data_IF_190598978981
#
_entry.id   IF_190598978981
#
_cell.length_a   1.000
_cell.length_b   1.000
_cell.length_c   1.000
_cell.angle_alpha   90.00
_cell.angle_beta   90.00
_cell.angle_gamma   90.00
#
_symmetry.space_group_name_H-M   'P 1'
#
loop_
_entity.id
_entity.type
_entity.pdbx_description
1 polymer ?
#
# COMPACT_ATOMS: atom_id res chain seq x y z
N UNK A 1 -42.39 32.43 0.49
CA UNK A 1 -42.47 32.94 1.68
C UNK A 1 -42.28 32.07 2.88
N UNK A 2 -41.35 31.64 3.41
CA UNK A 2 -41.63 32.38 5.16
C UNK A 2 -41.99 31.31 5.90
N UNK A 3 -41.66 30.28 7.21
CA UNK A 3 -40.47 30.42 7.81
C UNK A 3 -40.87 29.01 8.51
N UNK A 4 -39.52 28.72 9.01
CA UNK A 4 -38.86 28.29 10.61
C UNK A 4 -39.32 28.02 11.18
N UNK A 5 -39.11 27.08 12.62
CA UNK A 5 -38.68 27.28 13.40
C UNK A 5 -39.97 26.44 14.24
N UNK A 6 -39.55 25.43 15.15
CA UNK A 6 -38.97 25.04 16.38
C UNK A 6 -40.01 24.96 17.60
N UNK A 7 -39.66 23.82 18.27
CA UNK A 7 -40.87 23.80 19.80
C UNK A 7 -40.30 22.85 20.15
N UNK A 8 -39.51 22.97 21.68
CA UNK A 8 -39.26 22.51 22.55
C UNK A 8 -39.77 23.04 23.72
N UNK A 9 -39.98 21.86 24.30
CA UNK A 9 -40.37 21.98 26.06
C UNK A 9 -40.62 21.09 26.69
N UNK A 10 -40.45 20.49 27.61
CA UNK A 10 -40.35 19.46 28.30
C UNK A 10 -41.83 19.70 29.56
N UNK A 11 -42.27 18.40 29.82
CA UNK A 11 -42.59 17.87 31.41
C UNK A 11 -42.32 16.43 31.64
N UNK A 12 -41.87 16.70 32.52
CA UNK A 12 -40.94 15.74 33.59
C UNK A 12 -42.14 14.94 34.28
N UNK A 13 -42.34 13.89 34.90
CA UNK A 13 -42.25 13.03 36.66
C UNK A 13 -42.87 11.90 35.61
N UNK A 14 -42.39 10.54 36.43
CA UNK A 14 -41.42 10.63 37.23
C UNK A 14 -41.90 9.11 38.55
N UNK A 15 -41.88 7.76 38.36
CA UNK A 15 -42.19 7.65 39.01
C UNK A 15 -40.75 5.97 39.25
N UNK A 16 -40.35 5.93 40.28
CA UNK A 16 -39.13 5.14 40.73
C UNK A 16 -39.58 3.60 41.06
N UNK A 17 -38.85 2.26 40.51
CA UNK A 17 -38.72 1.34 41.35
C UNK A 17 -37.91 0.36 40.70
N UNK A 18 -36.61 0.28 41.19
CA UNK A 18 -36.08 -1.19 41.14
C UNK A 18 -35.77 -2.15 40.40
N UNK A 19 -34.67 -2.43 39.51
CA UNK A 19 -33.44 -3.01 40.47
C UNK A 19 -32.73 -3.90 39.37
N UNK A 20 -31.20 -3.53 39.44
CA UNK A 20 -30.32 -4.51 39.15
C UNK A 20 -29.64 -3.86 38.08
N UNK A 21 -28.64 -2.76 38.07
CA UNK A 21 -27.67 -2.23 37.34
C UNK A 21 -26.35 -2.63 37.94
N UNK A 22 -25.33 -3.40 36.72
CA UNK A 22 -23.99 -3.47 36.87
C UNK A 22 -23.59 -2.07 36.09
N UNK A 23 -22.82 -1.77 36.76
CA UNK A 23 -22.16 -0.63 36.61
C UNK A 23 -20.79 -0.38 35.96
N UNK A 24 -20.37 -0.10 34.67
CA UNK A 24 -19.11 0.09 33.77
C UNK A 24 -18.92 1.27 35.11
N UNK A 25 -17.40 1.15 35.33
CA UNK A 25 -17.03 2.07 36.31
C UNK A 25 -15.33 2.43 35.39
N UNK A 26 -15.77 3.65 34.74
CA UNK A 26 -14.58 4.46 34.22
C UNK A 26 -13.75 5.31 35.40
N UNK A 27 -12.61 4.70 35.59
CA UNK A 27 -11.72 5.58 36.37
C UNK A 27 -11.20 6.77 35.78
N UNK A 28 -11.62 7.56 35.99
CA UNK A 28 -10.62 8.62 35.74
C UNK A 28 -10.36 8.84 36.75
N UNK A 29 -8.62 8.88 37.47
CA UNK A 29 -8.49 9.43 38.53
C UNK A 29 -7.37 10.52 37.94
N UNK A 30 -8.25 12.10 38.53
CA UNK A 30 -7.68 12.99 38.49
C UNK A 30 -6.69 13.38 40.49
N UNK A 31 -5.79 13.77 39.98
CA UNK A 31 -4.68 14.15 41.14
C UNK A 31 -5.43 14.54 42.32
N UNK A 32 -5.50 14.58 43.49
CA UNK A 32 -5.29 15.44 44.55
C UNK A 32 -5.85 14.06 46.01
N UNK A 33 -4.63 14.16 46.60
CA UNK A 33 -4.69 13.97 48.01
C UNK A 33 -3.45 14.30 48.31
N UNK A 34 -3.37 15.50 48.80
CA UNK A 34 -1.90 15.92 50.41
C UNK A 34 -1.63 14.87 51.43
N UNK A 35 -0.76 14.15 51.10
CA UNK A 35 -0.39 12.67 51.85
C UNK A 35 0.86 13.65 52.72
N UNK A 36 0.84 13.41 54.02
CA UNK A 36 2.41 13.94 54.73
C UNK A 36 3.55 12.89 54.32
N UNK A 37 4.47 13.57 54.12
CA UNK A 37 5.65 13.07 53.66
C UNK A 37 6.05 12.20 55.21
N UNK A 38 5.92 10.95 55.15
CA UNK A 38 6.87 9.83 55.75
C UNK A 38 7.60 9.61 54.88
N UNK A 39 9.33 9.97 55.12
CA UNK A 39 10.25 9.71 54.18
C UNK A 39 10.39 7.92 54.70
N UNK A 40 9.96 7.27 54.34
CA UNK A 40 10.29 5.87 54.34
C UNK A 40 10.45 5.67 53.00
N UNK A 41 12.53 5.64 52.90
CA UNK A 41 13.76 5.30 52.38
C UNK A 41 12.91 4.09 51.52
N UNK A 42 12.28 3.96 50.43
CA UNK A 42 12.31 2.71 49.89
C UNK A 42 13.60 2.72 48.59
N UNK A 43 14.07 1.91 49.69
CA UNK A 43 15.71 1.26 48.97
C UNK A 43 15.08 0.25 47.38
N UNK A 44 15.40 1.36 47.11
CA UNK A 44 15.35 0.53 45.10
C UNK A 44 15.96 -0.82 45.26
N UNK A 45 15.02 -1.73 45.01
CA UNK A 45 16.05 -2.83 45.23
C UNK A 45 16.95 -3.58 43.92
N UNK A 46 18.21 -2.98 44.14
CA UNK A 46 19.08 -2.77 42.79
C UNK A 46 19.20 -4.48 42.23
N UNK A 47 18.65 -4.75 41.00
CA UNK A 47 19.08 -6.10 40.60
C UNK A 47 19.99 -6.54 40.71
N UNK A 48 21.09 -7.60 41.52
CA UNK A 48 22.05 -8.13 41.41
C UNK A 48 22.54 -8.54 40.07
N UNK A 49 22.55 -8.58 38.81
CA UNK A 49 22.50 -8.39 37.56
C UNK A 49 22.54 -7.66 36.70
N UNK A 50 22.08 -6.52 37.20
CA UNK A 50 22.25 -5.21 36.48
C UNK A 50 23.18 -4.29 37.65
N UNK A 51 22.58 -4.02 38.62
CA UNK A 51 23.40 -3.05 39.55
C UNK A 51 22.99 -1.82 39.52
N UNK A 52 23.45 -0.59 39.83
CA UNK A 52 23.21 0.46 39.98
C UNK A 52 23.31 1.38 38.57
N UNK A 53 22.34 1.87 37.88
CA UNK A 53 22.70 2.71 36.66
C UNK A 53 23.45 3.91 37.01
N UNK A 54 24.65 3.56 36.15
CA UNK A 54 25.61 4.82 36.27
C UNK A 54 25.72 6.17 35.17
N UNK A 55 24.97 5.59 33.98
CA UNK A 55 24.29 6.65 33.29
C UNK A 55 23.28 6.14 32.09
N UNK A 56 22.71 7.18 31.39
CA UNK A 56 21.38 6.62 30.41
C UNK A 56 21.87 7.76 29.25
N UNK A 57 21.92 7.05 28.10
CA UNK A 57 22.11 7.83 26.72
C UNK A 57 20.54 8.13 26.01
N UNK A 58 20.52 8.91 25.22
CA UNK A 58 19.16 8.20 24.26
C UNK A 58 19.95 7.57 22.87
N UNK A 59 19.32 6.75 22.71
CA UNK A 59 19.57 5.66 21.50
C UNK A 59 18.89 6.19 20.33
N UNK A 60 20.18 5.68 19.07
CA UNK A 60 19.63 6.42 17.68
C UNK A 60 18.50 4.78 17.44
N UNK A 61 17.58 5.80 17.12
CA UNK A 61 16.04 4.25 16.78
C UNK A 61 16.78 4.07 15.26
N UNK A 62 17.59 4.57 14.43
CA UNK A 62 17.65 4.22 12.54
C UNK A 62 18.57 3.85 12.57
N UNK A 63 19.81 3.10 13.94
CA UNK A 63 20.79 2.58 13.71
C UNK A 63 20.18 1.17 13.85
N UNK A 64 20.77 0.16 13.39
CA UNK A 64 20.04 -0.98 13.55
C UNK A 64 20.83 -1.94 13.88
N UNK A 65 20.53 -2.84 15.00
CA UNK A 65 20.56 -4.25 15.47
C UNK A 65 19.67 -5.33 15.03
N UNK A 66 20.52 -6.36 15.50
CA UNK A 66 20.21 -7.72 15.04
C UNK A 66 20.30 -8.94 16.49
N UNK A 67 20.20 -9.42 17.02
CA UNK A 67 20.23 -10.64 18.01
C UNK A 67 22.43 -11.18 17.60
N UNK A 68 22.60 -11.14 18.69
CA UNK A 68 24.32 -11.67 17.97
C UNK A 68 24.00 -13.14 18.18
N UNK A 69 22.84 -13.85 18.88
CA UNK A 69 23.08 -15.41 19.09
C UNK A 69 21.90 -15.98 19.30
N UNK A 70 21.78 -17.35 19.30
CA UNK A 70 20.33 -17.79 20.09
C UNK A 70 19.92 -18.32 21.36
N UNK A 71 20.76 -17.33 22.25
CA UNK A 71 20.23 -17.49 23.61
C UNK A 71 19.26 -15.91 24.30
N UNK A 72 19.57 -15.27 23.38
CA UNK A 72 18.94 -13.79 23.70
C UNK A 72 17.61 -13.63 24.24
N UNK A 73 17.55 -12.81 25.77
CA UNK A 73 16.47 -13.17 26.34
C UNK A 73 16.31 -11.70 26.45
N UNK A 74 14.42 -10.64 26.05
CA UNK A 74 14.14 -9.34 26.51
C UNK A 74 13.50 -9.42 27.87
N UNK A 75 13.54 -8.35 28.18
CA UNK A 75 12.56 -8.56 29.20
C UNK A 75 12.32 -7.04 29.69
N UNK A 76 10.50 -7.19 30.14
CA UNK A 76 9.98 -6.14 31.19
C UNK A 76 10.84 -5.00 31.47
N UNK A 77 11.65 -5.11 32.57
CA UNK A 77 12.38 -3.86 32.88
C UNK A 77 14.26 -4.53 33.31
N UNK A 78 14.79 -3.46 33.59
CA UNK A 78 15.87 -3.95 33.97
C UNK A 78 15.96 -4.43 35.58
N UNK A 79 14.88 -3.82 36.44
CA UNK A 79 14.86 -4.52 38.15
C UNK A 79 14.26 -5.75 37.82
N UNK A 80 14.12 -6.65 36.52
CA UNK A 80 13.43 -7.73 36.28
C UNK A 80 14.34 -8.59 35.43
N UNK A 81 15.53 -8.30 34.87
CA UNK A 81 16.43 -8.80 34.16
C UNK A 81 16.96 -10.10 34.45
N UNK A 82 16.70 -11.15 34.21
CA UNK A 82 17.17 -12.18 34.10
C UNK A 82 16.15 -12.90 35.21
N UNK A 83 14.97 -13.15 35.75
CA UNK A 83 14.38 -13.44 36.21
C UNK A 83 13.11 -13.88 35.22
N UNK A 84 12.23 -15.07 35.41
CA UNK A 84 11.75 -16.08 34.22
C UNK A 84 10.22 -14.89 34.05
N UNK A 85 10.10 -14.77 35.41
CA UNK A 85 8.81 -14.17 35.06
C UNK A 85 8.79 -12.61 34.33
N UNK A 86 10.05 -11.70 34.40
CA UNK A 86 10.29 -10.55 33.83
C UNK A 86 10.97 -11.09 31.95
N UNK A 87 11.17 -11.92 32.49
CA UNK A 87 11.14 -12.17 30.46
C UNK A 87 9.88 -11.91 29.39
N UNK A 88 10.05 -11.19 28.30
CA UNK A 88 8.42 -11.17 27.52
C UNK A 88 9.13 -11.48 26.52
N UNK A 89 10.46 -11.87 26.15
CA UNK A 89 10.32 -12.46 24.34
C UNK A 89 11.74 -13.20 24.67
N UNK A 90 12.20 -13.77 23.32
CA UNK A 90 13.62 -14.60 23.07
C UNK A 90 13.30 -14.52 21.76
N UNK A 91 14.63 -15.55 21.36
CA UNK A 91 15.26 -15.45 19.79
C UNK A 91 14.45 -16.39 19.17
N UNK A 92 13.40 -16.83 19.80
CA UNK A 92 12.74 -18.03 18.76
C UNK A 92 11.75 -17.15 18.49
N UNK A 93 11.03 -15.97 19.41
CA UNK A 93 9.90 -15.30 18.89
C UNK A 93 10.51 -14.21 17.89
N UNK A 94 11.62 -13.70 18.16
CA UNK A 94 12.39 -12.33 17.36
C UNK A 94 13.26 -12.81 16.32
N UNK A 95 13.18 -13.96 15.84
CA UNK A 95 14.29 -14.47 15.25
C UNK A 95 13.74 -13.90 13.76
N UNK A 96 14.56 -12.76 13.10
CA UNK A 96 14.27 -12.06 11.77
C UNK A 96 14.18 -10.45 12.18
N UNK A 97 13.27 -10.55 13.16
CA UNK A 97 13.45 -8.79 13.47
C UNK A 97 14.71 -8.17 13.53
N UNK A 98 14.72 -6.88 13.63
CA UNK A 98 15.55 -5.65 13.39
C UNK A 98 15.38 -4.58 14.69
N UNK A 99 15.74 -4.29 15.44
CA UNK A 99 15.78 -3.53 16.25
C UNK A 99 16.68 -2.09 16.03
N UNK A 100 16.01 -0.96 16.52
CA UNK A 100 16.83 0.17 17.12
C UNK A 100 16.97 0.13 19.09
N UNK A 101 17.78 1.57 18.97
CA UNK A 101 18.19 0.91 20.18
C UNK A 101 17.36 2.58 20.79
N UNK A 102 16.70 2.58 21.71
CA UNK A 102 16.09 3.89 22.41
C UNK A 102 16.76 4.50 23.02
N UNK A 103 16.85 3.57 24.48
CA UNK A 103 18.24 3.98 25.28
C UNK A 103 19.41 2.96 25.66
N UNK A 104 20.35 3.82 26.30
CA UNK A 104 21.36 2.96 26.63
C UNK A 104 21.62 2.94 28.09
N UNK A 105 21.47 2.33 28.32
CA UNK A 105 21.85 2.29 29.92
C UNK A 105 23.61 1.63 30.39
N UNK A 106 24.17 2.39 30.80
CA UNK A 106 25.53 1.94 31.93
C UNK A 106 25.49 1.69 33.15
N UNK A 107 25.60 0.88 33.37
CA UNK A 107 25.34 0.15 35.07
C UNK A 107 26.74 -0.19 35.12
N UNK A 108 26.90 -0.59 36.77
CA UNK A 108 27.60 -1.26 37.14
C UNK A 108 28.12 -2.81 37.00
N UNK A 109 27.50 -3.62 36.04
CA UNK A 109 27.19 -4.66 35.73
C UNK A 109 27.28 -5.11 34.16
N UNK A 110 27.67 -3.77 33.77
CA UNK A 110 27.52 -3.82 32.11
C UNK A 110 26.57 -2.79 31.50
N UNK A 111 26.27 -2.88 29.94
CA UNK A 111 25.44 -2.01 29.28
C UNK A 111 24.39 -2.94 28.65
N UNK A 112 23.18 -2.37 28.76
CA UNK A 112 21.89 -2.67 28.74
C UNK A 112 21.06 -1.77 27.07
N UNK A 113 20.45 -2.16 26.48
CA UNK A 113 19.43 -1.39 25.20
C UNK A 113 17.93 -1.72 25.96
N UNK A 114 17.42 -0.37 25.76
CA UNK A 114 16.04 -0.79 25.75
C UNK A 114 15.94 -0.98 23.93
N UNK A 115 15.02 -1.54 23.81
CA UNK A 115 14.80 -1.75 22.22
C UNK A 115 13.38 -1.66 21.57
N UNK A 116 13.89 -1.04 20.78
CA UNK A 116 11.91 -1.20 19.76
C UNK A 116 12.63 -1.53 18.91
N UNK A 117 11.66 -2.57 18.12
CA UNK A 117 11.28 -3.20 16.63
C UNK A 117 11.11 -1.68 15.90
N UNK A 118 11.93 -2.38 14.71
CA UNK A 118 11.76 -1.82 12.87
C UNK A 118 10.20 -1.78 12.49
N UNK A 119 9.80 -0.98 12.26
CA UNK A 119 8.27 -1.07 11.42
C UNK A 119 7.57 -0.83 10.01
N UNK A 120 7.06 -1.24 9.77
CA UNK A 120 6.52 -0.81 8.01
C UNK A 120 4.78 -0.73 8.56
N UNK A 121 4.32 0.63 8.37
CA UNK A 121 2.67 0.57 8.66
C UNK A 121 1.99 0.57 7.29
N UNK A 122 3.02 0.39 6.46
CA UNK A 122 2.03 -0.50 5.18
C UNK A 122 0.48 0.76 4.73
N UNK A 123 0.09 0.47 4.51
CA UNK A 123 -1.50 1.28 3.70
C UNK A 123 -2.39 1.71 4.88
N UNK A 124 -2.07 1.56 6.41
CA UNK A 124 -2.30 1.62 7.73
C UNK A 124 -1.92 3.72 8.12
N UNK A 125 -1.73 4.21 7.03
CA UNK A 125 -1.20 4.78 7.26
C UNK A 125 -1.37 6.32 8.19
N UNK A 126 -0.69 6.62 8.89
CA UNK A 126 -0.21 8.13 9.23
C UNK A 126 1.20 7.92 9.47
N UNK A 127 1.69 9.52 8.44
CA UNK A 127 2.95 9.85 8.49
C UNK A 127 3.63 10.22 9.70
N UNK A 128 2.94 9.82 10.87
CA UNK A 128 3.83 9.65 12.29
C UNK A 128 3.51 8.36 13.32
N UNK A 129 4.96 8.11 13.43
CA UNK A 129 4.62 6.71 14.54
C UNK A 129 3.67 7.17 15.51
N UNK A 130 3.92 8.25 16.29
CA UNK A 130 3.11 8.81 17.33
C UNK A 130 1.76 8.05 17.73
N UNK A 131 1.11 8.13 16.26
CA UNK A 131 0.05 8.16 16.20
C UNK A 131 -0.63 6.49 15.86
N UNK A 132 1.09 5.25 15.79
CA UNK A 132 0.12 3.82 15.27
C UNK A 132 0.32 3.40 16.96
N UNK A 133 -1.18 3.01 17.22
CA UNK A 133 -1.24 2.14 18.22
C UNK A 133 -0.29 0.55 18.59
N UNK A 134 0.29 0.32 17.24
CA UNK A 134 1.31 -0.61 17.23
C UNK A 134 2.67 -0.40 17.75
N UNK A 135 2.92 0.74 17.54
CA UNK A 135 4.27 1.45 18.21
C UNK A 135 3.79 1.46 19.91
N UNK A 136 3.08 1.96 20.21
CA UNK A 136 2.48 2.05 22.14
C UNK A 136 2.56 0.87 22.42
N UNK A 137 1.97 -0.78 21.68
CA UNK A 137 1.65 -2.09 22.21
C UNK A 137 2.29 -3.18 21.41
N UNK A 138 3.67 -2.62 20.71
CA UNK A 138 4.10 -3.89 20.07
C UNK A 138 5.35 -3.22 20.00
N UNK A 139 5.85 -2.43 19.86
CA UNK A 139 7.00 -1.60 19.65
C UNK A 139 8.36 -2.02 20.50
N UNK A 140 7.94 -1.61 21.55
CA UNK A 140 8.76 -1.91 23.31
C UNK A 140 9.09 -3.28 22.85
N UNK A 141 9.89 -3.79 22.99
CA UNK A 141 10.72 -5.06 23.44
C UNK A 141 11.02 -5.08 24.42
N UNK A 142 11.23 -4.06 24.89
CA UNK A 142 12.04 -4.11 25.89
C UNK A 142 13.72 -3.94 26.48
N UNK A 143 14.06 -4.56 27.32
CA UNK A 143 15.52 -4.58 28.04
C UNK A 143 16.25 -5.95 27.53
N UNK A 144 17.83 -5.70 26.60
CA UNK A 144 18.48 -6.83 26.48
C UNK A 144 19.67 -6.34 26.91
N UNK A 145 21.34 -7.44 27.20
CA UNK A 145 22.46 -6.81 27.05
C UNK A 145 22.43 -6.31 26.25
N UNK A 146 23.71 -5.19 26.01
CA UNK A 146 24.52 -4.77 24.93
C UNK A 146 25.09 -5.97 23.80
N UNK A 147 26.12 -6.73 24.78
CA UNK A 147 26.43 -7.60 24.27
C UNK A 147 25.91 -9.17 23.68
N UNK A 148 24.36 -9.25 23.82
CA UNK A 148 23.50 -10.16 23.02
C UNK A 148 22.85 -9.25 21.80
N UNK A 149 23.11 -8.23 21.16
CA UNK A 149 23.06 -7.22 19.86
C UNK A 149 24.46 -7.15 19.31
N UNK A 150 24.08 -6.96 17.81
CA UNK A 150 25.22 -6.71 16.92
C UNK A 150 24.93 -5.97 16.11
N UNK A 151 25.06 -4.93 15.85
CA UNK A 151 24.73 -3.52 14.95
C UNK A 151 25.03 -4.21 13.54
N UNK A 152 23.92 -4.07 12.83
CA UNK A 152 23.80 -4.44 11.59
C UNK A 152 23.31 -3.16 10.60
N UNK A 153 23.51 -3.02 9.07
CA UNK A 153 23.73 -2.43 7.93
C UNK A 153 22.43 -3.06 7.30
N UNK A 154 21.49 -2.20 7.10
CA UNK A 154 20.29 -2.90 6.36
C UNK A 154 20.36 -2.83 4.69
N UNK A 155 20.96 -1.52 4.94
CA UNK A 155 21.34 -1.38 3.13
C UNK A 155 22.83 -1.17 3.55
N UNK A 156 23.65 -1.72 2.11
CA UNK A 156 24.62 -2.38 1.96
C UNK A 156 25.64 -1.35 1.28
N UNK A 157 24.40 -1.18 0.23
CA UNK A 157 25.00 -0.01 -0.96
C UNK A 157 24.45 0.85 -1.10
N UNK A 158 24.19 2.67 -1.02
CA UNK A 158 23.46 3.36 -1.80
C UNK A 158 24.55 4.45 -2.62
N UNK A 159 23.61 4.62 -3.92
CA UNK A 159 24.38 5.31 -4.89
C UNK A 159 23.79 6.85 -5.27
N UNK A 160 24.05 7.71 -5.72
CA UNK A 160 23.25 8.74 -6.97
C UNK A 160 23.54 8.53 -8.40
N UNK A 161 22.60 8.65 -9.17
CA UNK A 161 22.97 8.29 -10.34
C UNK A 161 23.52 9.96 -11.07
N UNK A 162 24.42 9.80 -11.93
CA UNK A 162 25.00 11.07 -12.58
C UNK A 162 23.77 11.82 -13.39
N UNK A 163 23.05 11.11 -13.90
CA UNK A 163 21.69 11.46 -14.91
C UNK A 163 20.93 10.50 -14.94
N UNK A 164 19.64 11.25 -14.45
CA UNK A 164 18.21 10.98 -14.00
C UNK A 164 18.03 9.73 -14.90
N UNK A 165 17.49 8.60 -14.20
CA UNK A 165 17.42 6.81 -15.40
C UNK A 165 15.62 6.94 -15.63
N UNK A 166 15.50 7.04 -16.73
CA UNK A 166 13.79 7.12 -16.89
C UNK A 166 13.10 5.65 -16.50
N UNK A 167 12.41 5.77 -16.06
CA UNK A 167 11.26 4.53 -15.69
C UNK A 167 9.56 4.90 -16.03
N UNK A 168 8.87 4.06 -16.00
CA UNK A 168 7.36 4.06 -15.96
C UNK A 168 6.80 2.57 -15.16
N UNK A 169 5.88 3.19 -14.72
CA UNK A 169 4.65 1.75 -14.33
C UNK A 169 4.13 0.62 -14.67
N UNK A 170 4.17 -0.54 -14.77
CA UNK A 170 3.50 -1.32 -15.75
C UNK A 170 2.71 -2.04 -14.42
N UNK A 171 2.47 -2.87 -13.70
CA UNK A 171 1.52 -3.11 -12.43
C UNK A 171 2.04 -2.69 -11.40
N UNK A 172 0.58 -1.55 -11.23
CA UNK A 172 0.60 -0.46 -10.24
C UNK A 172 0.48 -0.81 -8.72
N UNK A 173 0.01 -2.38 -8.56
CA UNK A 173 -0.20 -2.47 -7.10
C UNK A 173 0.54 -3.49 -6.79
N UNK A 174 1.56 -4.01 -7.69
CA UNK A 174 2.81 -5.05 -6.65
C UNK A 174 3.53 -4.57 -5.89
N UNK A 175 4.00 -3.48 -5.89
CA UNK A 175 4.51 -2.92 -5.11
C UNK A 175 4.56 -1.20 -5.02
N UNK A 176 4.96 -0.65 -3.72
CA UNK A 176 4.71 1.06 -3.62
C UNK A 176 6.01 1.22 -3.52
N UNK A 177 5.67 2.90 -3.24
CA UNK A 177 6.52 3.95 -2.84
C UNK A 177 6.74 4.27 -1.47
N UNK A 178 7.67 4.41 -0.84
CA UNK A 178 8.31 4.07 0.33
C UNK A 178 9.03 5.64 0.91
N UNK A 179 9.15 6.17 2.19
CA UNK A 179 9.76 7.04 2.83
C UNK A 179 11.45 6.87 2.59
N UNK A 180 11.32 5.05 2.72
CA UNK A 180 12.60 4.61 2.90
C UNK A 180 12.72 3.06 2.66
N UNK A 181 13.29 2.43 2.10
CA UNK A 181 13.38 1.31 1.81
C UNK A 181 13.08 0.47 2.82
N UNK A 182 11.59 -0.19 2.60
CA UNK A 182 10.88 -1.31 4.01
C UNK A 182 11.78 -1.83 5.11
N UNK A 183 11.68 -1.49 6.01
CA UNK A 183 12.62 -2.43 7.15
C UNK A 183 14.01 -1.80 7.36
N UNK A 184 14.40 -0.26 6.63
CA UNK A 184 16.08 -0.24 7.12
C UNK A 184 16.49 1.18 7.99
N UNK A 185 15.00 1.64 8.38
CA UNK A 185 14.96 2.88 9.38
C UNK A 185 13.84 2.40 10.67
N UNK A 186 13.93 2.41 11.46
CA UNK A 186 12.75 2.20 12.65
C UNK A 186 11.08 2.66 12.28
N UNK A 187 10.85 3.41 11.53
CA UNK A 187 10.28 3.86 10.79
C UNK A 187 9.84 3.42 9.24
N UNK A 188 9.35 2.83 8.79
CA UNK A 188 8.96 3.01 7.35
C UNK A 188 7.39 2.86 6.63
N UNK A 189 7.07 3.81 6.17
CA UNK A 189 5.43 3.90 5.96
C UNK A 189 5.31 3.83 3.93
N UNK A 190 4.38 3.60 3.40
CA UNK A 190 3.79 4.44 1.98
C UNK A 190 3.63 5.49 2.07
N UNK A 191 4.32 6.32 1.16
CA UNK A 191 4.18 7.64 0.59
C UNK A 191 3.67 7.92 -0.69
N UNK A 192 3.74 7.19 -1.47
CA UNK A 192 2.37 6.90 -2.75
C UNK A 192 2.41 5.87 -3.51
N UNK A 193 1.26 5.52 -3.67
CA UNK A 193 1.00 4.50 -4.63
C UNK A 193 1.07 4.44 -6.18
N UNK A 194 1.08 3.49 -7.05
CA UNK A 194 1.18 3.85 -8.33
C UNK A 194 -0.26 4.04 -9.27
N UNK A 195 -1.12 4.07 -8.67
CA UNK A 195 -2.28 4.24 -9.26
C UNK A 195 -2.64 5.33 -10.06
N UNK A 196 -2.30 6.93 -9.66
CA UNK A 196 -2.37 7.85 -10.11
C UNK A 196 -0.87 8.16 -10.97
N UNK A 197 -0.25 7.37 -11.34
CA UNK A 197 1.21 7.21 -11.73
C UNK A 197 1.43 6.72 -13.08
N UNK A 198 0.17 5.43 -13.14
CA UNK A 198 0.26 4.72 -14.69
C UNK A 198 0.72 5.45 -15.91
N UNK A 199 0.46 6.76 -16.18
CA UNK A 199 0.72 7.39 -17.16
C UNK A 199 1.76 8.23 -17.02
N UNK A 200 2.56 8.63 -16.30
CA UNK A 200 3.63 9.22 -15.88
C UNK A 200 5.04 8.92 -16.39
N UNK A 201 5.63 9.68 -16.95
CA UNK A 201 7.46 9.68 -16.61
C UNK A 201 7.86 9.97 -15.60
N UNK A 202 8.51 8.53 -14.71
CA UNK A 202 9.26 8.92 -13.60
C UNK A 202 10.26 8.52 -13.81
N UNK A 203 11.13 8.90 -13.00
CA UNK A 203 13.05 8.91 -12.84
C UNK A 203 13.46 8.52 -11.77
N UNK A 204 14.20 7.87 -11.81
CA UNK A 204 14.99 7.24 -10.68
C UNK A 204 16.13 7.90 -10.55
N UNK A 205 16.74 8.75 -9.30
CA UNK A 205 17.92 10.04 -9.00
C UNK A 205 18.91 9.11 -8.20
N UNK A 206 18.38 8.18 -7.22
CA UNK A 206 19.56 7.18 -6.66
C UNK A 206 18.67 5.82 -6.58
N UNK A 207 19.69 4.67 -6.15
CA UNK A 207 19.92 2.97 -5.99
C UNK A 207 20.12 2.82 -4.42
N UNK A 208 19.73 1.84 -4.05
CA UNK A 208 20.27 1.25 -2.68
C UNK A 208 20.07 -0.13 -2.98
N UNK A 209 21.12 -1.10 -2.31
CA UNK A 209 20.91 -2.31 -2.20
C UNK A 209 20.61 -2.32 -0.62
N UNK A 210 19.98 -3.29 -0.25
CA UNK A 210 19.55 -3.87 0.79
C UNK A 210 20.74 -5.18 1.43
N UNK A 211 20.59 -5.52 2.29
CA UNK A 211 21.58 -6.73 3.21
C UNK A 211 21.36 -7.76 2.19
N UNK A 212 19.84 -8.24 1.68
CA UNK A 212 19.33 -9.32 1.22
C UNK A 212 19.62 -9.78 -0.49
N UNK A 213 20.38 -8.91 -0.64
CA UNK A 213 20.06 -8.20 -2.49
C UNK A 213 19.68 -7.43 -3.34
N UNK A 214 18.17 -7.06 -2.44
CA UNK A 214 16.87 -6.48 -2.96
C UNK A 214 17.63 -4.77 -3.30
N UNK A 215 17.52 -4.62 -4.86
CA UNK A 215 17.37 -3.20 -5.55
C UNK A 215 16.12 -2.48 -5.13
N UNK A 216 16.32 -0.88 -4.97
CA UNK A 216 15.79 -0.41 -4.48
C UNK A 216 15.84 1.00 -5.17
N UNK A 217 14.68 2.01 -5.87
CA UNK A 217 15.05 3.01 -6.45
C UNK A 217 14.61 4.41 -5.90
N UNK A 218 14.95 5.31 -5.63
CA UNK A 218 14.37 6.58 -5.32
C UNK A 218 13.78 7.39 -6.63
N UNK A 219 12.50 7.18 -6.58
CA UNK A 219 11.43 8.10 -7.34
C UNK A 219 11.07 9.42 -7.96
N UNK A 220 11.51 10.31 -8.45
CA UNK A 220 11.08 11.29 -8.87
C UNK A 220 9.87 11.54 -9.95
N UNK A 221 8.99 12.66 -10.15
CA UNK A 221 8.57 12.75 -11.57
C UNK A 221 9.39 13.90 -12.60
N UNK A 222 8.54 14.09 -14.01
CA UNK A 222 9.87 14.80 -14.27
C UNK A 222 9.60 16.10 -14.00
N UNK A 223 8.37 16.86 -13.45
CA UNK A 223 8.72 17.95 -12.41
C UNK A 223 9.55 17.99 -11.39
N UNK A 224 10.13 17.04 -11.03
CA UNK A 224 10.62 17.38 -9.79
C UNK A 224 10.27 16.92 -8.75
N UNK A 225 9.06 16.50 -8.46
CA UNK A 225 8.05 16.10 -6.98
C UNK A 225 9.08 14.97 -6.86
N UNK A 226 9.22 14.59 -5.52
CA UNK A 226 9.92 13.43 -4.71
C UNK A 226 8.85 12.52 -4.74
N UNK A 227 9.24 11.57 -4.66
CA UNK A 227 7.98 10.61 -4.27
C UNK A 227 8.23 9.15 -3.35
N UNK A 228 9.46 9.16 -3.53
CA UNK A 228 10.46 8.04 -2.46
C UNK A 228 10.78 6.16 -2.59
N UNK A 229 11.18 5.52 -2.50
CA UNK A 229 12.08 4.48 -3.01
C UNK A 229 11.03 3.43 -2.75
N UNK A 230 11.01 2.56 -4.08
CA UNK A 230 10.52 1.59 -4.70
C UNK A 230 11.75 0.11 -4.84
N UNK A 231 10.81 -0.97 -4.60
CA UNK A 231 11.82 -2.05 -5.29
C UNK A 231 12.11 -1.91 -6.63
N UNK A 232 13.18 -2.11 -7.20
CA UNK A 232 13.61 -2.29 -8.49
C UNK A 232 13.09 -4.01 -9.13
N UNK A 233 11.76 -4.06 -9.84
CA UNK A 233 11.09 -4.88 -10.16
C UNK A 233 10.70 -4.75 -11.82
N UNK A 234 11.29 -5.27 -12.67
CA UNK A 234 10.74 -5.01 -14.06
C UNK A 234 9.01 -5.12 -14.09
N UNK A 235 8.45 -6.21 -13.11
CA UNK A 235 7.00 -6.43 -13.01
C UNK A 235 6.68 -5.10 -12.69
N UNK A 236 7.07 -4.44 -11.84
CA UNK A 236 6.12 -2.94 -11.55
C UNK A 236 6.57 -1.65 -12.26
N UNK A 237 7.91 -1.54 -12.91
CA UNK A 237 8.75 -0.60 -12.45
C UNK A 237 9.73 -0.85 -13.77
N UNK A 238 9.34 -0.46 -15.21
CA UNK A 238 9.84 -1.07 -16.48
C UNK A 238 11.09 0.49 -16.79
N UNK A 239 12.31 0.03 -16.80
CA UNK A 239 13.64 1.14 -17.35
C UNK A 239 13.05 1.99 -19.09
N UNK A 240 13.15 2.95 -19.05
CA UNK A 240 12.70 3.96 -20.43
C UNK A 240 11.58 4.63 -20.22
N UNK A 241 11.78 5.21 -21.65
CA UNK A 241 10.32 6.38 -21.46
C UNK A 241 9.02 6.10 -21.86
N UNK A 242 8.33 6.31 -20.75
CA UNK A 242 6.83 5.82 -20.70
C UNK A 242 6.28 6.43 -22.53
N UNK A 243 5.83 5.19 -22.93
CA UNK A 243 4.70 5.26 -24.35
C UNK A 243 3.31 5.29 -23.55
N UNK A 244 2.93 5.65 -24.72
CA UNK A 244 1.23 5.79 -24.57
C UNK A 244 0.75 4.41 -24.96
N UNK A 245 -0.21 3.44 -24.15
CA UNK A 245 -0.14 1.81 -24.82
C UNK A 245 -1.02 1.90 -26.12
N UNK A 246 -2.62 3.39 -26.49
CA UNK A 246 -2.42 3.58 -27.76
C UNK A 246 -1.49 3.87 -28.92
N UNK A 247 -0.36 4.06 -28.42
CA UNK A 247 0.91 4.92 -29.38
C UNK A 247 1.36 3.50 -29.93
N UNK A 248 1.81 3.13 -28.88
CA UNK A 248 2.96 1.47 -29.57
C UNK A 248 1.57 0.06 -29.50
N UNK A 249 0.56 0.46 -29.82
CA UNK A 249 -0.42 -0.89 -30.08
C UNK A 249 -1.71 -0.61 -30.75
N UNK A 250 -1.82 0.27 -31.29
CA UNK A 250 -2.47 1.38 -32.23
C UNK A 250 -1.92 2.11 -33.31
N UNK A 251 -1.63 0.61 -34.39
CA UNK A 251 -0.96 1.60 -35.21
C UNK A 251 -2.37 2.12 -36.60
N UNK A 252 -2.28 3.52 -36.82
CA UNK A 252 -2.97 4.06 -37.61
C UNK A 252 -2.96 3.82 -39.10
N UNK A 253 -3.98 3.49 -40.22
CA UNK A 253 -3.84 2.97 -41.98
C UNK A 253 -4.46 4.66 -42.10
N UNK A 254 -3.75 4.42 -43.30
CA UNK A 254 -4.09 6.07 -44.08
C UNK A 254 -5.80 6.21 -44.45
N UNK A 255 -6.29 7.31 -43.99
CA UNK A 255 -7.84 7.83 -43.54
C UNK A 255 -8.41 6.75 -42.06
N UNK A 256 -7.38 6.39 -41.42
CA UNK A 256 -8.20 5.93 -39.78
C UNK A 256 -8.08 7.47 -38.81
N UNK A 257 -9.18 7.35 -38.00
CA UNK A 257 -9.09 8.26 -37.42
C UNK A 257 -9.36 7.89 -35.44
N UNK A 258 -8.26 8.06 -34.72
CA UNK A 258 -8.45 7.33 -33.54
C UNK A 258 -9.11 8.74 -32.44
N UNK A 259 -10.39 8.00 -31.97
CA UNK A 259 -10.97 8.84 -30.33
C UNK A 259 -10.34 8.32 -29.42
N UNK A 260 -9.79 9.13 -28.07
CA UNK A 260 -9.76 8.71 -27.06
C UNK A 260 -10.69 9.09 -26.06
N UNK A 261 -10.83 8.32 -25.02
CA UNK A 261 -11.72 8.40 -23.63
C UNK A 261 -11.06 7.89 -22.41
N UNK A 262 -11.42 8.83 -21.03
CA UNK A 262 -10.34 8.01 -19.87
C UNK A 262 -11.67 8.74 -18.96
N UNK A 263 -11.56 7.28 -18.32
CA UNK A 263 -12.53 7.78 -16.94
C UNK A 263 -12.23 9.12 -16.22
N UNK A 264 -13.31 9.39 -15.93
CA UNK A 264 -12.74 10.66 -14.42
C UNK A 264 -12.48 10.13 -13.54
N UNK A 265 -11.35 10.88 -12.73
CA UNK A 265 -11.34 10.95 -11.57
C UNK A 265 -12.26 10.55 -10.68
N UNK A 266 -13.08 11.67 -10.92
CA UNK A 266 -14.52 11.92 -9.39
C UNK A 266 -15.14 9.96 -9.42
N UNK A 267 -15.15 9.37 -10.85
CA UNK A 267 -15.66 7.95 -10.86
C UNK A 267 -14.88 6.70 -10.47
N UNK A 268 -13.57 6.85 -10.29
CA UNK A 268 -12.78 5.93 -9.53
C UNK A 268 -13.27 6.50 -7.77
N UNK A 269 -13.20 5.60 -7.10
CA UNK A 269 -13.78 6.14 -5.41
C UNK A 269 -12.47 6.92 -4.77
N UNK A 270 -11.32 7.35 -5.49
CA UNK A 270 -10.39 7.44 -4.61
C UNK A 270 -10.00 7.28 -3.60
N UNK A 271 -10.04 6.13 -3.72
CA UNK A 271 -9.44 5.06 -2.52
C UNK A 271 -8.54 3.57 -3.15
N UNK A 272 -7.88 3.85 -2.28
CA UNK A 272 -6.55 2.87 -2.57
C UNK A 272 -7.13 0.56 -1.94
N UNK A 273 -6.63 -0.24 -2.80
CA UNK A 273 -7.15 -0.92 -1.75
C UNK A 273 -5.43 -1.91 -1.78
N UNK A 274 -5.17 -2.90 -1.09
CA UNK A 274 -3.99 -3.60 -1.32
C UNK A 274 -4.20 -4.56 -2.33
N UNK A 275 -4.63 -4.82 -2.73
CA UNK A 275 -4.71 -5.83 -4.00
C UNK A 275 -5.07 -5.65 -5.10
N UNK A 276 -5.69 -4.60 -5.18
CA UNK A 276 -6.14 -4.15 -6.65
C UNK A 276 -6.17 -2.26 -6.78
N UNK A 277 -6.32 -2.24 -7.99
CA UNK A 277 -5.76 -0.48 -8.18
C UNK A 277 -7.70 -0.11 -8.72
N UNK A 278 -8.20 0.07 -7.48
CA UNK A 278 -9.27 1.05 -7.50
C UNK A 278 -10.00 2.09 -8.05
N UNK A 279 -8.69 3.12 -8.11
CA UNK A 279 -8.78 4.01 -7.76
C UNK A 279 -7.29 4.24 -9.12
N UNK A 280 -7.18 3.57 -10.32
CA UNK A 280 -7.20 3.24 -11.47
C UNK A 280 -7.89 4.16 -12.44
N UNK A 281 -7.52 4.87 -13.43
CA UNK A 281 -8.76 5.48 -14.38
C UNK A 281 -8.97 4.22 -15.60
N UNK A 282 -9.62 3.67 -16.10
CA UNK A 282 -9.76 3.08 -17.24
C UNK A 282 -9.49 3.86 -18.50
N UNK A 283 -9.36 3.22 -19.55
CA UNK A 283 -9.28 4.27 -20.86
C UNK A 283 -9.33 3.66 -21.86
N UNK A 284 -9.85 4.05 -23.25
CA UNK A 284 -10.32 3.50 -24.02
C UNK A 284 -10.08 4.44 -25.38
N UNK A 285 -9.65 3.49 -26.37
CA UNK A 285 -9.18 4.39 -27.90
C UNK A 285 -9.83 3.55 -28.98
N UNK A 286 -10.67 4.23 -29.92
CA UNK A 286 -11.90 3.94 -31.04
C UNK A 286 -10.59 4.33 -32.05
N UNK A 287 -10.85 3.01 -33.26
CA UNK A 287 -10.17 3.72 -34.22
C UNK A 287 -11.77 3.35 -35.04
N UNK A 288 -11.41 4.19 -36.03
CA UNK A 288 -12.81 4.48 -37.07
C UNK A 288 -12.00 4.31 -38.36
N UNK A 289 -12.20 3.76 -39.58
CA UNK A 289 -12.60 4.17 -40.82
C UNK A 289 -12.56 5.10 -41.80
N UNK A 290 -12.10 5.28 -42.73
CA UNK A 290 -12.78 6.54 -43.61
C UNK A 290 -14.47 6.56 -43.86
N UNK A 291 -14.96 5.01 -43.89
CA UNK A 291 -16.73 5.17 -43.62
C UNK A 291 -17.23 5.07 -42.46
N UNK A 292 -16.51 6.09 -40.92
CA UNK A 292 -16.49 6.38 -40.09
C UNK A 292 -17.04 4.66 -39.46
N UNK A 293 -16.70 3.68 -39.42
CA UNK A 293 -16.84 1.96 -39.07
C UNK A 293 -15.95 2.15 -37.92
N UNK A 294 -16.40 1.38 -37.01
CA UNK A 294 -15.12 1.17 -35.19
C UNK A 294 -14.80 -0.29 -36.07
N UNK A 295 -13.99 0.44 -36.52
CA UNK A 295 -12.68 -1.39 -37.10
C UNK A 295 -11.68 -1.67 -36.07
N UNK A 296 -11.36 -1.26 -35.17
CA UNK A 296 -10.34 -1.64 -33.68
C UNK A 296 -10.72 -0.61 -32.39
N UNK A 297 -11.24 -1.22 -31.44
CA UNK A 297 -11.00 -0.77 -30.10
C UNK A 297 -9.57 -0.80 -29.36
N UNK A 298 -8.96 -0.66 -28.72
CA UNK A 298 -8.11 -0.73 -27.33
C UNK A 298 -8.71 -0.56 -25.99
N UNK A 299 -8.85 -1.26 -25.22
CA UNK A 299 -9.36 -0.89 -24.14
C UNK A 299 -7.84 -1.05 -22.99
N UNK A 300 -7.98 0.20 -22.14
CA UNK A 300 -6.84 -0.31 -20.53
C UNK A 300 -8.18 -0.81 -19.54
N UNK A 301 -7.83 -1.55 -19.11
CA UNK A 301 -8.29 -2.01 -17.70
C UNK A 301 -8.30 -1.01 -16.70
N UNK A 302 -8.58 -1.31 -14.92
CA UNK A 302 -8.22 -0.89 -13.82
C UNK A 302 -7.39 -1.38 -13.60
N UNK A 303 -6.53 -2.36 -14.02
CA UNK A 303 -5.36 -3.26 -13.92
C UNK A 303 -4.25 -2.78 -14.41
N UNK A 304 -4.55 -1.67 -15.43
CA UNK A 304 -3.26 -1.26 -16.36
C UNK A 304 -3.02 -2.04 -17.73
N UNK A 305 -3.55 -3.33 -17.86
CA UNK A 305 -3.85 -3.95 -18.95
C UNK A 305 -4.39 -3.86 -20.21
N UNK A 306 -4.04 -3.71 -21.39
CA UNK A 306 -4.31 -3.63 -22.95
C UNK A 306 -5.30 -4.59 -23.39
N UNK A 307 -6.33 -4.51 -23.93
CA UNK A 307 -6.68 -5.42 -24.52
C UNK A 307 -7.41 -4.84 -25.81
N UNK A 308 -6.69 -5.50 -27.37
CA UNK A 308 -7.11 -5.20 -28.44
C UNK A 308 -8.28 -5.82 -29.55
N UNK A 309 -9.28 -5.07 -30.07
CA UNK A 309 -10.62 -5.52 -30.15
C UNK A 309 -10.47 -5.41 -31.85
N UNK A 310 -10.53 -6.11 -32.85
CA UNK A 310 -10.52 -6.09 -34.00
C UNK A 310 -12.09 -5.89 -34.52
N UNK A 311 -12.73 -5.42 -35.11
CA UNK A 311 -13.97 -5.93 -35.79
C UNK A 311 -14.46 -5.31 -37.54
N UNK A 312 -15.01 -6.21 -38.13
CA UNK A 312 -15.35 -5.94 -39.37
C UNK A 312 -17.19 -6.33 -39.48
N UNK A 313 -17.22 -4.90 -40.53
CA UNK A 313 -18.89 -4.67 -40.49
C UNK A 313 -19.77 -4.58 -39.29
N UNK A 314 -18.57 -4.30 -37.61
CA UNK A 314 -19.32 -4.18 -36.52
C UNK A 314 -19.46 -5.49 -35.72
N UNK A 315 -18.72 -6.43 -36.52
CA UNK A 315 -18.63 -7.44 -35.43
C UNK A 315 -17.21 -8.25 -35.32
N UNK A 316 -17.12 -8.38 -34.12
CA UNK A 316 -15.58 -8.56 -33.57
C UNK A 316 -14.61 -9.97 -34.69
N UNK A 317 -13.55 -10.09 -34.94
CA UNK A 317 -12.45 -10.74 -35.43
C UNK A 317 -11.50 -11.30 -34.62
N UNK A 318 -10.95 -10.40 -34.26
CA UNK A 318 -10.02 -10.77 -33.05
C UNK A 318 -9.87 -10.13 -31.89
N UNK A 319 -9.50 -10.94 -31.03
CA UNK A 319 -9.67 -10.32 -29.73
C UNK A 319 -8.11 -10.59 -29.22
N UNK A 320 -7.36 -9.56 -28.67
CA UNK A 320 -5.84 -9.72 -28.33
C UNK A 320 -6.33 -8.90 -26.95
N UNK A 321 -5.34 -10.27 -25.92
CA UNK A 321 -5.02 -9.54 -24.40
C UNK A 321 -3.46 -9.36 -24.07
N UNK A 322 -2.72 -8.69 -23.81
CA UNK A 322 -1.74 -7.99 -23.39
C UNK A 322 -1.02 -7.88 -21.52
N UNK A 323 -0.20 -8.33 -21.33
CA UNK A 323 0.44 -8.40 -19.85
C UNK A 323 0.66 -6.86 -19.68
N UNK A 324 1.63 -6.42 -18.23
CA UNK A 324 1.38 -5.59 -18.09
C UNK A 324 2.41 -4.64 -18.50
N UNK A 325 3.56 -5.30 -19.48
CA UNK A 325 4.61 -5.03 -19.54
C UNK A 325 4.47 -4.64 -21.56
N UNK A 326 3.29 -5.13 -21.71
CA UNK A 326 2.32 -4.27 -23.18
C UNK A 326 2.92 -6.03 -24.12
N UNK A 327 3.28 -6.55 -23.96
CA UNK A 327 3.56 -8.21 -24.29
C UNK A 327 2.55 -8.93 -24.58
N UNK A 328 2.16 -9.63 -25.81
CA UNK A 328 0.78 -10.44 -26.16
C UNK A 328 0.45 -11.26 -25.18
N UNK A 329 -0.35 -11.70 -24.71
CA UNK A 329 -0.55 -12.69 -23.72
C UNK A 329 -1.26 -13.98 -23.95
N UNK A 330 -2.75 -13.66 -24.33
CA UNK A 330 -4.07 -14.05 -24.24
C UNK A 330 -4.92 -13.89 -25.73
N UNK A 331 -5.03 -14.71 -26.85
CA UNK A 331 -5.81 -14.13 -28.40
C UNK A 331 -6.65 -15.14 -28.76
N UNK A 332 -8.02 -14.57 -29.15
CA UNK A 332 -8.60 -15.19 -29.93
C UNK A 332 -9.54 -14.43 -31.12
N UNK A 333 -9.15 -15.78 -31.99
CA UNK A 333 -10.15 -15.48 -33.70
C UNK A 333 -11.26 -16.49 -33.56
N UNK A 334 -11.47 -17.34 -32.79
CA UNK A 334 -12.65 -18.44 -32.74
C UNK A 334 -14.07 -17.46 -32.40
N UNK A 335 -14.90 -17.61 -33.92
CA UNK A 335 -16.10 -16.74 -34.01
C UNK A 335 -17.34 -17.58 -33.04
N UNK A 336 -17.17 -18.16 -32.50
CA UNK A 336 -18.45 -18.86 -32.09
C UNK A 336 -17.67 -18.04 -30.10
N UNK A 337 -16.57 -17.87 -29.73
CA UNK A 337 -16.22 -17.04 -28.77
C UNK A 337 -16.85 -15.91 -29.27
N UNK A 338 -16.82 -15.19 -29.93
CA UNK A 338 -16.24 -13.81 -30.95
C UNK A 338 -17.98 -13.68 -30.96
N UNK A 339 -19.09 -14.35 -30.91
CA UNK A 339 -20.40 -14.01 -31.01
C UNK A 339 -21.06 -13.54 -29.48
N UNK A 340 -19.84 -14.02 -28.74
CA UNK A 340 -20.81 -14.16 -27.10
C UNK A 340 -19.82 -13.47 -25.91
N UNK A 341 -18.85 -14.35 -25.59
CA UNK A 341 -17.79 -13.48 -24.81
C UNK A 341 -16.35 -14.53 -24.99
N UNK A 342 -15.57 -14.09 -24.32
CA UNK A 342 -13.97 -14.78 -25.22
C UNK A 342 -13.44 -13.84 -23.04
N UNK A 343 -13.11 -15.38 -22.24
CA UNK A 343 -12.22 -14.91 -20.99
C UNK A 343 -10.33 -15.10 -21.08
N UNK A 344 -9.76 -14.14 -20.77
CA UNK A 344 -8.50 -14.22 -20.90
C UNK A 344 -7.73 -14.53 -19.76
N UNK A 345 -8.09 -15.55 -18.91
CA UNK A 345 -7.65 -15.67 -17.34
C UNK A 345 -6.50 -17.13 -17.57
N UNK A 346 -5.57 -17.03 -16.48
CA UNK A 346 -4.69 -17.63 -16.32
C UNK A 346 -5.63 -18.54 -15.15
N UNK A 347 -5.41 -20.15 -15.93
CA UNK A 347 -6.21 -21.26 -15.13
C UNK A 347 -5.08 -21.29 -13.77
N UNK A 348 -3.68 -20.87 -13.66
CA UNK A 348 -3.77 -21.54 -12.39
C UNK A 348 -2.94 -20.22 -11.46
N UNK A 349 -3.48 -19.18 -11.87
CA UNK A 349 -3.14 -17.92 -10.77
C UNK A 349 -5.03 -17.26 -10.45
N UNK A 350 -4.63 -16.33 -9.11
CA UNK A 350 -5.94 -15.71 -9.34
C UNK A 350 -5.59 -14.01 -9.68
N UNK A 351 -4.49 -14.19 -10.48
CA UNK A 351 -4.23 -12.48 -10.90
C UNK A 351 -5.92 -12.22 -11.96
N UNK A 352 -6.17 -10.89 -11.36
CA UNK A 352 -6.77 -10.18 -12.81
C UNK A 352 -7.15 -10.53 -14.13
N UNK A 353 -8.35 -10.61 -14.45
CA UNK A 353 -8.35 -10.81 -15.68
C UNK A 353 -9.19 -10.13 -16.40
N UNK A 354 -9.09 -10.21 -18.06
CA UNK A 354 -10.44 -9.51 -18.50
C UNK A 354 -11.47 -10.68 -19.25
N UNK A 355 -12.29 -10.40 -19.30
CA UNK A 355 -13.39 -10.65 -19.54
C UNK A 355 -14.61 -9.78 -20.72
N UNK A 356 -14.05 -10.17 -21.99
CA UNK A 356 -14.77 -9.01 -22.86
C UNK A 356 -16.18 -9.74 -23.47
N UNK A 357 -17.20 -9.39 -23.43
CA UNK A 357 -18.54 -9.98 -24.23
C UNK A 357 -18.64 -8.95 -25.21
N UNK A 358 -18.68 -9.70 -26.21
CA UNK A 358 -19.60 -9.14 -27.91
C UNK A 358 -21.05 -8.60 -27.75
N UNK A 359 -22.09 -8.34 -28.62
CA UNK A 359 -22.90 -8.13 -28.70
C UNK A 359 -23.52 -7.80 -30.38
N UNK A 360 -24.50 -8.58 -30.21
CA UNK A 360 -24.95 -8.78 -31.71
C UNK A 360 -25.47 -7.55 -32.50
N UNK A 361 -25.11 -7.65 -33.89
CA UNK A 361 -25.31 -6.47 -34.77
C UNK A 361 -26.61 -5.45 -34.65
N UNK A 362 -27.50 -5.99 -33.52
CA UNK A 362 -29.28 -5.33 -33.95
C UNK A 362 -28.58 -4.36 -32.45
N UNK A 363 -27.87 -4.71 -31.45
CA UNK A 363 -28.05 -3.74 -29.95
C UNK A 363 -26.90 -2.70 -30.80
N UNK A 364 -27.28 -1.81 -29.62
CA UNK A 364 -26.62 -0.43 -29.52
C UNK A 364 -25.13 -0.36 -28.74
N UNK A 365 -25.36 -1.57 -28.37
CA UNK A 365 -23.95 -2.20 -27.63
C UNK A 365 -22.92 -2.25 -28.63
N UNK A 366 -21.74 -2.07 -28.54
CA UNK A 366 -21.03 -3.23 -29.62
C UNK A 366 -19.98 -3.95 -28.72
N UNK A 367 -19.23 -3.75 -27.44
CA UNK A 367 -18.65 -4.47 -26.77
C UNK A 367 -18.32 -4.17 -25.56
N UNK A 368 -18.01 -5.03 -24.32
CA UNK A 368 -17.72 -4.94 -22.73
C UNK A 368 -16.61 -5.56 -22.85
N UNK A 369 -15.87 -4.82 -21.89
CA UNK A 369 -14.70 -5.42 -21.26
C UNK A 369 -14.82 -5.20 -19.68
N UNK A 370 -14.63 -6.39 -19.02
CA UNK A 370 -14.52 -6.40 -17.80
C UNK A 370 -13.32 -6.58 -17.26
N UNK A 371 -12.35 -5.94 -16.33
CA UNK A 371 -11.33 -6.26 -15.28
C UNK A 371 -11.99 -6.95 -13.88
N UNK A 372 -12.14 -8.09 -14.35
CA UNK A 372 -12.31 -8.85 -12.60
C UNK A 372 -10.82 -8.92 -11.85
N UNK A 373 -10.66 -8.02 -11.06
CA UNK A 373 -9.77 -8.71 -9.26
C UNK A 373 -10.63 -8.99 -8.56
N UNK A 374 -9.85 -9.37 -7.55
CA UNK A 374 -9.81 -9.84 -5.93
C UNK A 374 -10.85 -8.62 -5.44
N UNK A 375 -10.69 -7.68 -5.41
CA UNK A 375 -11.43 -6.71 -4.50
C UNK A 375 -12.24 -6.01 -5.71
N UNK A 376 -12.26 -5.85 -6.61
CA UNK A 376 -12.74 -5.01 -7.73
C UNK A 376 -13.43 -5.42 -8.93
N UNK A 377 -14.66 -4.67 -9.53
CA UNK A 377 -14.45 -5.21 -10.63
C UNK A 377 -15.52 -3.68 -11.54
N UNK A 378 -14.26 -3.75 -12.60
CA UNK A 378 -14.25 -2.49 -13.88
C UNK A 378 -14.89 -3.17 -15.05
N UNK A 379 -15.72 -2.16 -15.76
CA UNK A 379 -16.38 -2.36 -17.14
C UNK A 379 -16.19 -1.42 -17.83
N UNK A 380 -15.89 -1.16 -18.79
CA UNK A 380 -15.68 -0.67 -20.03
C UNK A 380 -16.32 -0.50 -21.03
N UNK A 381 -17.46 -0.40 -21.51
CA UNK A 381 -18.84 -0.31 -22.34
C UNK A 381 -18.41 0.32 -23.63
N UNK A 382 -18.51 0.14 -24.87
CA UNK A 382 -18.25 0.52 -26.33
C UNK A 382 -19.53 0.02 -26.57
N UNK A 383 -19.82 1.95 -27.24
CA UNK A 383 -21.39 1.66 -28.21
C UNK A 383 -20.98 1.75 -29.73
N UNK A 384 -22.17 1.36 -30.70
CA UNK A 384 -21.74 1.37 -31.71
C UNK A 384 -21.16 2.24 -32.51
N UNK A 385 -22.11 3.38 -31.83
CA UNK A 385 -21.64 5.03 -32.59
C UNK A 385 -20.55 5.49 -32.01
N UNK A 386 -19.62 4.64 -31.09
CA UNK A 386 -18.40 4.75 -30.46
C UNK A 386 -18.56 5.74 -29.25
N UNK A 387 -19.44 5.96 -28.15
CA UNK A 387 -19.70 6.73 -27.12
C UNK A 387 -18.65 5.48 -26.31
N UNK A 388 -18.25 5.96 -25.09
CA UNK A 388 -18.07 5.13 -24.00
C UNK A 388 -18.83 5.41 -22.50
N UNK A 389 -18.69 4.41 -22.03
CA UNK A 389 -19.13 4.20 -20.41
C UNK A 389 -17.97 3.21 -19.64
N UNK A 390 -17.58 4.29 -18.45
CA UNK A 390 -16.94 3.79 -17.49
C UNK A 390 -17.70 3.46 -16.64
N UNK A 391 -17.49 2.15 -15.40
CA UNK A 391 -18.33 1.48 -14.28
C UNK A 391 -16.66 1.18 -13.76
N UNK A 392 -16.82 1.35 -12.43
CA UNK A 392 -16.14 0.42 -11.47
C UNK A 392 -16.78 0.43 -10.05
N UNK A 393 -16.87 -1.01 -9.59
CA UNK A 393 -17.51 -1.11 -8.81
C UNK A 393 -16.59 -1.08 -7.62
N UNK A 394 -16.91 -1.12 -6.43
CA UNK A 394 -16.29 -1.71 -4.73
C UNK A 394 -16.93 -1.95 -4.20
N UNK A 395 -16.68 -3.26 -3.13
CA UNK A 395 -17.46 -3.78 -2.89
C UNK A 395 -17.50 -2.82 -1.14
N UNK A 396 -18.64 -2.36 -0.38
CA UNK A 396 -18.83 -2.07 0.77
C UNK A 396 -18.15 -1.93 1.59
N UNK A 397 -17.67 -3.56 1.69
CA UNK A 397 -16.55 -3.65 3.08
C UNK A 397 -15.16 -4.14 2.72
N UNK A 398 -14.92 -3.88 1.36
CA UNK A 398 -13.45 -3.51 1.21
C UNK A 398 -12.87 -2.78 1.99
N UNK A 399 -11.64 -3.45 2.69
CA UNK A 399 -10.60 -2.84 3.38
C UNK A 399 -9.52 -1.30 2.53
N UNK A 400 -9.79 -0.22 2.33
CA UNK A 400 -9.42 0.57 0.87
C UNK A 400 -9.12 1.94 2.08
N UNK A 401 -8.14 2.44 1.46
CA UNK A 401 -7.37 3.94 2.24
C UNK A 401 -7.49 5.02 1.58
N UNK A 402 -7.93 6.06 2.07
CA UNK A 402 -8.09 7.36 0.75
C UNK A 402 -6.77 7.52 0.62
N UNK A 403 -6.76 8.17 -1.41
CA UNK A 403 -5.72 8.24 -1.60
C UNK A 403 -4.68 9.58 -1.78
N UNK A 404 -4.95 9.93 -0.48
CA UNK A 404 -4.61 11.33 -0.04
C UNK A 404 -3.84 11.41 0.74
N UNK A 405 -4.10 10.11 1.22
CA UNK A 405 -3.15 9.75 2.23
C UNK A 405 -1.44 9.58 2.07
N UNK A 406 -1.50 9.35 0.43
CA UNK A 406 -0.04 8.84 -0.20
C UNK A 406 0.17 9.92 -1.71
N UNK A 407 -0.91 11.46 -1.32
CA UNK A 407 -0.30 11.97 -2.55
C UNK A 407 0.16 13.39 -1.71
#
# INVERSE_FOLDING_TARGET
MSKKALLILALVTGIVSAGCSSNKQSNQIKASSKVSHSSSKVTEKINPLVGKTLSTEKGDLDVAYKMANKKVKFYRSLSQFGKKSGQISEYVTEKGSTFGVAEKYTTEKGTYYHLVEYQSNGFDNKKYPSDSNFIKFWGDLGYVKASDMKQFNPITSEWSYQKKQPYYVANPYLHHIWNKPEYTVHYTYITHVFDRLSTTQLYATKEAVKHNGLHYVYLETAKGRKLGWVYKSPKSLIAGKYQDASKQLLKLKKGETKKSYKQSKKSTTNRVSTNDSVSLQQRAYIVRNKKHQIVRVLIIGSDNRPTMITFKNGQATKVMSYTYSRKPWMSTTNKKKLRTHYTANYIDNDDNYPITKFYSAKSKKLVRVMTVGVDTEATTMVYRNGRVKFTTNVPKDLMTYPISDFD
#
